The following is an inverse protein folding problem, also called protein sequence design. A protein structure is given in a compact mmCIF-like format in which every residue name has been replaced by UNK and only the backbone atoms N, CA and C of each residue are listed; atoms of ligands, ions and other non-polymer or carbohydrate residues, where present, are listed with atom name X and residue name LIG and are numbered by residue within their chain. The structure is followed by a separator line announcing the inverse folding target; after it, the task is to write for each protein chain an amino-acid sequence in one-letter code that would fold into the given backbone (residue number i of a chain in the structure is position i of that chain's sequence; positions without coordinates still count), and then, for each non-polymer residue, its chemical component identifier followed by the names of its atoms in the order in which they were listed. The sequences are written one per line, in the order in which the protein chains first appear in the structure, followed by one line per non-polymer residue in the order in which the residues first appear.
data_IF_960859098611
#
_entry.id   IF_960859098611
#
_cell.length_a   1.000
_cell.length_b   1.000
_cell.length_c   1.000
_cell.angle_alpha   90.00
_cell.angle_beta   90.00
_cell.angle_gamma   90.00
#
_symmetry.space_group_name_H-M   'P 1'
#
loop_
_entity.id
_entity.type
_entity.pdbx_description
1 polymer ?
#
# COMPACT_ATOMS: atom_id res chain seq x y z
N UNK A 1 3.74 18.64 45.59
CA UNK A 1 3.79 19.09 44.41
C UNK A 1 4.57 18.91 42.94
N UNK A 2 5.61 19.01 43.54
CA UNK A 2 6.37 18.67 41.79
C UNK A 2 6.65 17.26 41.75
N UNK A 3 7.17 16.23 42.56
CA UNK A 3 6.77 15.30 42.51
C UNK A 3 6.16 14.35 41.72
N UNK A 4 4.69 14.98 41.90
CA UNK A 4 3.68 14.46 41.25
C UNK A 4 3.62 14.58 39.81
N UNK A 5 3.55 15.69 39.49
CA UNK A 5 4.08 16.29 38.32
C UNK A 5 5.22 15.76 37.12
N UNK A 6 6.41 15.02 37.85
CA UNK A 6 7.47 14.36 37.01
C UNK A 6 6.66 12.92 37.07
N UNK A 7 6.33 12.07 38.05
CA UNK A 7 5.46 11.01 37.49
C UNK A 7 4.30 10.56 36.65
N UNK A 8 3.86 11.95 36.66
CA UNK A 8 2.18 12.21 35.50
C UNK A 8 2.92 12.16 33.96
N UNK A 9 3.90 13.31 33.66
CA UNK A 9 4.88 13.32 32.83
C UNK A 9 5.12 12.10 32.13
N UNK A 10 6.21 11.60 33.32
CA UNK A 10 6.92 10.09 32.45
C UNK A 10 5.80 9.03 31.75
N UNK A 11 4.95 8.99 33.06
CA UNK A 11 3.80 8.04 32.46
C UNK A 11 3.40 8.68 30.78
N UNK A 12 2.51 9.69 30.69
CA UNK A 12 2.44 10.47 30.00
C UNK A 12 3.42 10.07 28.78
N UNK A 13 4.56 10.45 28.94
CA UNK A 13 5.74 10.51 27.77
C UNK A 13 5.65 8.49 27.55
N UNK A 14 6.08 7.54 28.43
CA UNK A 14 5.88 6.23 28.27
C UNK A 14 4.75 5.67 27.24
N UNK A 15 3.82 6.64 27.56
CA UNK A 15 2.27 6.14 27.14
C UNK A 15 2.60 6.27 25.53
N UNK A 16 2.51 7.72 25.40
CA UNK A 16 3.04 8.59 23.69
C UNK A 16 4.34 7.28 23.26
N UNK A 17 5.37 7.30 23.95
CA UNK A 17 6.00 6.21 23.18
C UNK A 17 5.33 4.16 22.76
N UNK A 18 4.73 4.23 24.13
CA UNK A 18 3.87 2.78 23.62
C UNK A 18 2.86 2.64 22.29
N UNK A 19 2.29 3.70 22.38
CA UNK A 19 1.22 3.94 20.94
C UNK A 19 1.71 3.71 20.02
N UNK A 20 3.29 4.81 19.71
CA UNK A 20 3.79 5.19 18.65
C UNK A 20 4.58 3.37 18.00
N UNK A 21 4.70 2.56 18.98
CA UNK A 21 5.37 1.84 18.63
C UNK A 21 4.32 0.61 18.48
N UNK A 22 3.32 0.52 19.03
CA UNK A 22 1.78 -0.34 18.68
C UNK A 22 1.57 0.34 17.49
N UNK A 23 1.71 1.07 16.63
CA UNK A 23 0.80 1.71 15.57
C UNK A 23 2.44 1.68 14.28
N UNK A 24 3.64 1.67 14.75
CA UNK A 24 4.60 1.29 14.10
C UNK A 24 4.04 -0.25 13.43
N UNK A 25 4.41 -1.27 14.94
CA UNK A 25 4.19 -2.45 14.66
C UNK A 25 3.26 -2.89 13.54
N UNK A 26 1.32 -2.33 14.19
CA UNK A 26 0.65 -2.60 13.23
C UNK A 26 0.80 -2.24 11.64
N UNK A 27 1.17 -1.22 11.42
CA UNK A 27 1.20 -0.83 9.83
C UNK A 27 2.13 -1.69 9.49
N UNK A 28 3.67 -2.11 9.89
CA UNK A 28 4.48 -2.64 9.31
C UNK A 28 3.80 -4.14 8.84
N UNK A 29 2.87 -4.99 10.57
CA UNK A 29 2.52 -6.31 9.99
C UNK A 29 1.16 -6.29 8.90
N UNK A 30 0.26 -4.89 9.22
CA UNK A 30 0.12 -4.61 7.61
C UNK A 30 0.07 -4.64 6.59
N UNK A 31 1.01 -4.08 6.32
CA UNK A 31 2.46 -4.00 4.64
C UNK A 31 2.85 -5.29 4.39
N UNK A 32 3.63 -5.94 5.53
CA UNK A 32 3.47 -7.14 5.26
C UNK A 32 2.92 -8.17 4.94
N UNK A 33 1.36 -8.11 5.58
CA UNK A 33 0.50 -9.28 5.27
C UNK A 33 -0.49 -8.81 3.59
N UNK A 34 -0.53 -7.49 3.57
CA UNK A 34 -1.27 -6.81 2.02
C UNK A 34 -0.61 -7.01 0.89
N UNK A 35 0.87 -6.79 1.19
CA UNK A 35 1.25 -6.48 -0.09
C UNK A 35 2.54 -7.79 0.02
N UNK A 36 3.25 -7.88 -1.16
CA UNK A 36 4.71 -8.88 -1.62
C UNK A 36 5.72 -8.68 -0.76
N UNK A 37 6.16 -7.66 0.60
CA UNK A 37 6.86 -7.49 1.58
C UNK A 37 7.27 -8.49 2.31
N UNK A 38 6.32 -9.54 2.31
CA UNK A 38 6.24 -11.02 2.81
C UNK A 38 7.62 -11.58 2.31
N UNK A 39 7.66 -11.26 0.94
CA UNK A 39 8.43 -12.03 -0.02
C UNK A 39 10.07 -12.13 0.77
N UNK A 40 9.88 -11.09 0.93
CA UNK A 40 11.75 -10.33 2.09
C UNK A 40 12.44 -11.37 3.16
N UNK A 41 11.26 -12.00 3.41
CA UNK A 41 11.13 -13.12 4.32
C UNK A 41 11.96 -13.80 4.08
N UNK A 42 11.96 -14.39 2.27
CA UNK A 42 12.51 -15.77 2.02
C UNK A 42 14.13 -15.44 1.57
N UNK A 43 14.45 -14.14 1.62
CA UNK A 43 15.51 -13.78 1.04
C UNK A 43 16.74 -15.10 1.49
N UNK A 44 16.74 -15.76 3.02
CA UNK A 44 17.39 -16.34 3.67
C UNK A 44 17.79 -18.08 2.82
N UNK A 45 16.63 -18.20 2.01
CA UNK A 45 16.19 -19.55 1.04
C UNK A 45 17.25 -19.04 -0.35
N UNK A 46 16.95 -17.70 -0.35
CA UNK A 46 17.90 -17.27 -1.77
C UNK A 46 19.63 -17.03 -1.54
N UNK A 47 19.62 -17.05 -0.32
CA UNK A 47 21.22 -16.98 0.24
C UNK A 47 21.76 -18.51 0.03
N UNK A 48 20.74 -19.25 1.05
CA UNK A 48 21.53 -20.55 1.10
C UNK A 48 21.22 -21.21 -0.78
N UNK A 49 20.31 -20.94 -1.23
CA UNK A 49 20.34 -21.63 -3.20
C UNK A 49 21.63 -21.16 -3.51
N UNK A 50 21.99 -20.07 -3.60
CA UNK A 50 23.06 -18.95 -4.20
C UNK A 50 24.58 -19.76 -3.75
N UNK A 51 24.67 -20.12 -2.51
CA UNK A 51 26.23 -20.47 -1.62
C UNK A 51 26.28 -22.32 -2.27
N UNK A 52 24.82 -22.71 -2.54
CA UNK A 52 24.78 -24.43 -3.40
C UNK A 52 25.32 -23.99 -5.00
N UNK A 53 24.56 -23.34 -5.45
CA UNK A 53 25.75 -22.76 -7.06
C UNK A 53 26.89 -22.53 -6.81
N UNK A 54 27.04 -21.73 -6.21
CA UNK A 54 28.93 -21.03 -5.60
C UNK A 54 30.12 -22.18 -5.32
N UNK A 55 29.46 -22.99 -4.67
CA UNK A 55 30.09 -24.44 -3.75
C UNK A 55 30.41 -25.75 -5.10
N UNK A 56 29.50 -25.98 -6.03
CA UNK A 56 29.48 -26.23 -7.02
C UNK A 56 29.97 -25.70 -8.66
N UNK A 57 30.04 -24.16 -8.35
CA UNK A 57 30.82 -23.41 -9.18
C UNK A 57 31.42 -22.13 -8.56
N UNK A 58 32.48 -22.52 -8.33
CA UNK A 58 33.32 -21.01 -8.09
C UNK A 58 33.42 -20.19 -8.83
N UNK A 59 32.61 -19.67 -10.12
CA UNK A 59 33.31 -18.49 -10.54
C UNK A 59 31.45 -18.13 -10.88
N UNK A 60 31.02 -18.31 -10.25
CA UNK A 60 29.53 -18.05 -9.89
C UNK A 60 29.33 -16.82 -9.10
N UNK A 61 28.97 -15.79 -10.07
CA UNK A 61 28.83 -14.65 -9.51
C UNK A 61 27.34 -14.12 -9.15
N UNK A 62 26.62 -13.68 -7.76
CA UNK A 62 25.50 -13.51 -7.66
C UNK A 62 24.05 -12.94 -8.18
N UNK A 63 24.82 -11.64 -9.26
CA UNK A 63 23.99 -11.64 -10.47
C UNK A 63 24.28 -12.47 -11.58
N UNK A 64 25.04 -13.32 -11.87
CA UNK A 64 24.97 -14.61 -12.73
C UNK A 64 23.70 -15.54 -12.22
N UNK A 65 24.20 -15.70 -10.50
CA UNK A 65 22.45 -16.34 -10.35
C UNK A 65 21.09 -15.72 -10.34
N UNK A 66 21.26 -14.81 -9.75
CA UNK A 66 20.00 -14.09 -9.88
C UNK A 66 19.70 -14.15 -11.82
N UNK A 67 20.63 -13.37 -12.59
CA UNK A 67 20.20 -13.98 -14.08
C UNK A 67 19.67 -15.49 -14.48
N UNK A 68 19.89 -15.88 -13.65
CA UNK A 68 19.69 -17.67 -14.11
C UNK A 68 18.22 -18.20 -13.70
N UNK A 69 18.00 -17.80 -12.69
CA UNK A 69 16.34 -17.90 -12.10
C UNK A 69 15.07 -16.75 -12.18
N UNK A 70 15.62 -15.70 -12.60
CA UNK A 70 14.79 -14.39 -12.56
C UNK A 70 14.76 -13.88 -14.19
N UNK A 71 15.69 -14.15 -15.12
CA UNK A 71 15.74 -13.65 -16.30
C UNK A 71 14.94 -15.02 -17.46
N UNK A 72 15.57 -15.84 -17.56
CA UNK A 72 15.41 -17.13 -18.28
C UNK A 72 15.00 -18.18 -17.34
N UNK A 73 14.20 -18.54 -16.43
CA UNK A 73 14.37 -19.63 -15.47
C UNK A 73 13.88 -21.46 -15.80
N UNK A 74 14.65 -21.63 -16.34
CA UNK A 74 14.66 -23.06 -16.68
C UNK A 74 14.34 -24.24 -15.46
N UNK A 75 13.45 -24.88 -16.25
CA UNK A 75 12.55 -26.13 -15.40
C UNK A 75 13.64 -27.37 -15.46
N UNK A 76 14.49 -27.10 -14.64
CA UNK A 76 15.07 -28.46 -14.59
C UNK A 76 15.23 -29.02 -13.14
N UNK A 77 15.87 -30.53 -12.56
CA UNK A 77 16.23 -30.72 -11.28
C UNK A 77 15.74 -29.74 -9.32
N UNK A 78 16.14 -28.91 -10.23
CA UNK A 78 16.03 -27.64 -8.97
C UNK A 78 14.73 -27.05 -8.73
N UNK A 79 13.63 -26.94 -10.07
CA UNK A 79 12.53 -26.62 -10.05
C UNK A 79 11.67 -26.48 -8.79
N UNK A 80 11.94 -27.12 -7.96
CA UNK A 80 10.85 -26.98 -6.92
C UNK A 80 11.79 -26.44 -5.51
N UNK A 81 12.61 -26.09 -5.79
CA UNK A 81 13.63 -25.12 -4.90
C UNK A 81 13.44 -23.85 -5.55
N UNK A 82 13.94 -23.63 -7.11
CA UNK A 82 13.37 -22.28 -7.57
C UNK A 82 12.03 -21.50 -7.61
N UNK A 83 11.19 -22.61 -7.36
CA UNK A 83 9.58 -21.79 -6.88
C UNK A 83 9.30 -21.33 -5.14
N UNK A 84 10.56 -21.53 -4.55
CA UNK A 84 10.46 -21.06 -3.34
C UNK A 84 11.48 -20.04 -2.99
N UNK A 85 12.52 -19.33 -4.10
CA UNK A 85 12.60 -18.21 -4.06
C UNK A 85 12.09 -16.91 -4.00
N UNK A 86 11.98 -16.00 -3.65
CA UNK A 86 11.75 -14.80 -2.91
C UNK A 86 11.38 -14.20 -4.76
N UNK A 87 9.69 -13.69 -4.77
CA UNK A 87 9.09 -13.40 -6.02
C UNK A 87 9.44 -14.11 -7.17
N UNK A 88 9.89 -15.26 -7.46
CA UNK A 88 9.77 -16.26 -8.25
C UNK A 88 7.63 -16.69 -8.48
N UNK A 89 7.04 -17.21 -7.14
CA UNK A 89 5.83 -17.80 -7.15
C UNK A 89 4.32 -16.03 -6.15
N UNK A 90 3.68 -16.05 -6.79
CA UNK A 90 3.26 -14.79 -6.59
C UNK A 90 1.73 -15.51 -5.70
N UNK A 91 2.13 -15.25 -4.54
CA UNK A 91 0.52 -15.60 -3.61
C UNK A 91 -0.35 -14.46 -3.56
N UNK A 92 -2.13 -14.91 -3.63
CA UNK A 92 -2.66 -13.96 -3.39
C UNK A 92 -2.48 -12.52 -1.99
N UNK A 93 -1.79 -11.81 -1.74
CA UNK A 93 -1.93 -11.25 -0.53
C UNK A 93 -3.62 -10.83 -0.54
N UNK A 94 -3.38 -11.04 1.40
CA UNK A 94 -4.75 -10.69 1.86
C UNK A 94 -5.82 -9.50 1.53
N UNK A 95 -6.81 -9.63 0.90
CA UNK A 95 -7.45 -8.49 0.25
C UNK A 95 -8.39 -8.22 1.65
N UNK A 96 -8.08 -7.08 2.31
CA UNK A 96 -8.94 -6.44 3.68
C UNK A 96 -10.16 -5.30 2.92
N UNK A 97 -11.29 -5.53 2.73
CA UNK A 97 -12.50 -4.77 2.13
C UNK A 97 -13.04 -4.18 3.62
N UNK A 98 -12.85 -2.72 3.68
CA UNK A 98 -13.60 -1.75 4.61
C UNK A 98 -15.00 -1.29 3.73
N UNK A 99 -16.35 -2.25 3.79
CA UNK A 99 -17.07 -1.64 3.35
C UNK A 99 -17.90 -0.44 4.45
N UNK A 100 -18.16 0.55 4.25
CA UNK A 100 -19.21 1.58 4.88
C UNK A 100 -20.42 0.94 4.75
N UNK A 101 -21.27 0.83 6.03
CA UNK A 101 -22.32 0.60 6.20
C UNK A 101 -23.29 1.51 5.85
N UNK A 102 -24.07 1.31 4.60
CA UNK A 102 -24.73 2.23 3.76
C UNK A 102 -25.80 3.10 4.79
N UNK A 103 -25.71 2.71 6.41
CA UNK A 103 -26.23 3.41 7.56
C UNK A 103 -25.48 5.00 7.70
N UNK A 104 -24.47 4.96 7.47
CA UNK A 104 -23.44 6.18 7.93
C UNK A 104 -24.29 7.89 7.58
N UNK A 105 -24.88 8.01 8.30
CA UNK A 105 -25.71 9.49 8.02
C UNK A 105 -24.40 10.32 8.34
N UNK A 106 -23.68 10.87 7.50
CA UNK A 106 -22.66 12.17 7.81
C UNK A 106 -23.46 13.49 7.85
N UNK A 107 -23.99 13.42 9.22
CA UNK A 107 -24.32 15.16 9.24
C UNK A 107 -22.95 15.77 9.30
N UNK A 108 -23.05 16.05 8.57
CA UNK A 108 -22.00 17.36 8.27
C UNK A 108 -22.64 18.60 8.23
N UNK A 109 -22.15 19.00 10.02
CA UNK A 109 -23.16 20.63 10.12
C UNK A 109 -22.02 21.78 9.55
N UNK A 110 -23.13 22.40 8.55
CA UNK A 110 -22.72 23.11 7.36
C UNK A 110 -22.04 24.45 8.85
N UNK A 111 -20.98 24.47 8.97
CA UNK A 111 -20.91 25.93 9.84
C UNK A 111 -21.27 27.16 9.28
N UNK A 112 -22.01 27.98 9.82
CA UNK A 112 -23.03 29.03 9.07
C UNK A 112 -21.60 29.55 8.94
N UNK A 113 -21.23 29.91 8.04
CA UNK A 113 -20.37 31.02 7.42
C UNK A 113 -21.11 32.29 7.27
N UNK A 114 -20.90 33.30 7.96
CA UNK A 114 -21.57 34.74 7.80
C UNK A 114 -20.85 35.03 6.11
N UNK A 115 -21.10 34.77 5.78
CA UNK A 115 -20.94 35.24 4.02
C UNK A 115 -20.87 37.07 4.06
N UNK A 116 -19.85 37.11 4.71
CA UNK A 116 -19.09 38.73 4.29
C UNK A 116 -19.69 38.80 2.94
N UNK A 117 -20.28 39.73 2.29
CA UNK A 117 -21.31 40.23 1.22
C UNK A 117 -19.54 40.33 0.12
N UNK A 118 -18.75 39.74 -0.64
CA UNK A 118 -17.79 39.71 -0.88
C UNK A 118 -18.73 39.79 -2.52
N UNK A 119 -18.66 41.33 -2.83
CA UNK A 119 -19.25 41.63 -4.30
C UNK A 119 -18.49 40.68 -5.60
N UNK A 120 -19.01 39.49 -5.69
CA UNK A 120 -18.29 38.60 -6.56
C UNK A 120 -19.07 39.45 -7.95
N UNK A 121 -17.63 40.10 -8.78
CA UNK A 121 -18.58 40.04 -10.01
C UNK A 121 -18.62 38.97 -11.01
N UNK A 122 -19.92 38.73 -11.10
CA UNK A 122 -20.15 37.46 -11.84
C UNK A 122 -19.29 37.65 -13.32
N UNK A 123 -18.69 37.12 -13.94
CA UNK A 123 -18.10 37.01 -15.10
C UNK A 123 -18.76 35.88 -15.19
N UNK A 124 -20.01 36.25 -15.94
CA UNK A 124 -21.46 35.28 -17.06
C UNK A 124 -20.41 34.64 -17.96
N UNK A 125 -19.75 33.75 -18.10
CA UNK A 125 -18.99 33.59 -19.29
C UNK A 125 -19.89 32.22 -19.88
N UNK A 126 -20.38 33.20 -20.96
CA UNK A 126 -21.16 32.16 -21.78
C UNK A 126 -21.29 30.73 -21.79
N UNK A 127 -20.72 30.02 -21.17
CA UNK A 127 -20.00 28.61 -21.31
C UNK A 127 -20.78 27.75 -19.98
N UNK A 128 -21.48 28.31 -19.01
CA UNK A 128 -22.19 28.02 -18.05
C UNK A 128 -23.54 27.31 -18.78
N UNK A 129 -23.39 26.09 -19.47
CA UNK A 129 -24.27 25.29 -19.96
C UNK A 129 -24.15 24.13 -18.89
N UNK A 130 -25.38 23.86 -18.41
CA UNK A 130 -25.37 22.64 -17.80
C UNK A 130 -25.74 21.49 -18.46
N UNK A 131 -26.31 21.70 -19.54
CA UNK A 131 -26.44 20.47 -20.43
C UNK A 131 -25.05 19.91 -20.71
N UNK A 132 -23.82 20.68 -20.82
CA UNK A 132 -22.81 19.68 -20.94
C UNK A 132 -22.13 19.49 -19.78
N UNK A 133 -22.57 19.57 -18.66
CA UNK A 133 -21.75 19.01 -17.22
C UNK A 133 -22.68 17.75 -17.57
N UNK A 134 -23.90 17.65 -18.18
CA UNK A 134 -24.35 16.52 -18.12
C UNK A 134 -23.96 14.97 -19.22
N UNK A 135 -23.11 15.62 -20.20
CA UNK A 135 -22.70 15.16 -21.15
C UNK A 135 -21.54 14.43 -21.46
N UNK A 136 -20.57 14.68 -20.13
CA UNK A 136 -19.29 14.52 -20.17
C UNK A 136 -19.25 12.89 -19.99
N UNK A 137 -19.91 12.52 -19.14
CA UNK A 137 -19.44 10.67 -19.09
C UNK A 137 -21.30 10.26 -19.65
N UNK A 138 -21.41 10.30 -21.08
CA UNK A 138 -22.00 9.38 -21.65
C UNK A 138 -21.30 8.55 -22.42
N UNK A 139 -21.31 7.35 -22.30
CA UNK A 139 -20.95 5.91 -23.24
C UNK A 139 -21.16 6.07 -24.20
N UNK A 140 -20.41 5.32 -25.58
CA UNK A 140 -20.61 5.47 -26.85
C UNK A 140 -21.97 4.64 -27.40
N UNK A 141 -23.12 5.56 -27.90
CA UNK A 141 -24.19 4.64 -28.31
C UNK A 141 -23.56 3.99 -30.07
N UNK A 142 -23.86 3.07 -29.59
CA UNK A 142 -23.88 2.42 -31.23
C UNK A 142 -25.12 2.28 -31.91
N UNK A 143 -24.87 3.04 -33.16
CA UNK A 143 -26.48 2.69 -33.87
C UNK A 143 -26.60 1.48 -34.64
N UNK A 144 -27.70 0.38 -34.74
CA UNK A 144 -28.01 -0.12 -34.96
C UNK A 144 -28.67 -0.10 -36.43
N UNK A 145 -27.68 0.16 -37.73
CA UNK A 145 -28.82 0.13 -39.18
C UNK A 145 -29.68 -0.64 -39.37
#
# INVERSE_FOLDING_TARGET
MGLFKIVLNEIFHNFVIVKKLISILLLSLYLVSTTELYQLLKMPLLIEHYFQHKNLNSEMSFTAFLKMHYDHPVKDNDYDQDQKLPFVSHASPLSVAFTVNPILDLHFTEKVYNSIEIKKTFYKSALYNKEILNSIWEPPKFYQS
#
